data_IF_113481390504
#
_entry.id   IF_113481390504
#
_cell.length_a   1.000
_cell.length_b   1.000
_cell.length_c   1.000
_cell.angle_alpha   90.00
_cell.angle_beta   90.00
_cell.angle_gamma   90.00
#
_symmetry.space_group_name_H-M   'P 1'
#
loop_
_entity.id
_entity.type
_entity.pdbx_description
1 polymer ?
#
# COMPACT_ATOMS: atom_id res chain seq x y z
N UNK A 1 16.34 -18.27 1.22
CA UNK A 1 15.51 -17.64 2.33
C UNK A 1 14.33 -16.68 1.49
N UNK A 2 13.21 -17.20 1.20
CA UNK A 2 12.04 -16.97 0.46
C UNK A 2 11.39 -15.84 1.47
N UNK A 3 11.35 -14.49 1.68
CA UNK A 3 10.08 -14.02 1.99
C UNK A 3 9.16 -14.11 1.36
N UNK A 4 7.95 -14.71 2.26
CA UNK A 4 6.29 -15.07 1.76
C UNK A 4 5.86 -13.39 1.83
N UNK A 5 6.01 -12.62 0.71
CA UNK A 5 5.13 -11.34 0.41
C UNK A 5 3.83 -11.86 0.00
N UNK A 6 2.87 -11.76 1.27
CA UNK A 6 1.10 -12.01 1.46
C UNK A 6 0.85 -10.79 0.75
N UNK A 7 -0.13 -10.59 -0.48
CA UNK A 7 -1.00 -9.75 -1.12
C UNK A 7 -2.52 -10.48 -0.54
N UNK A 8 -3.23 -9.55 0.37
CA UNK A 8 -4.56 -9.85 0.70
C UNK A 8 -5.43 -8.80 0.13
N UNK A 9 -6.24 -9.18 -1.09
CA UNK A 9 -7.23 -8.02 -1.28
C UNK A 9 -8.57 -8.64 -0.53
N UNK A 10 -8.95 -7.41 -0.24
CA UNK A 10 -10.56 -7.47 0.52
C UNK A 10 -11.47 -6.69 0.16
N UNK A 11 -12.18 -7.09 -1.30
CA UNK A 11 -13.03 -6.49 -1.93
C UNK A 11 -12.82 -5.23 -2.47
N UNK A 12 -13.09 -4.18 -1.26
CA UNK A 12 -12.89 -2.29 -1.70
C UNK A 12 -11.32 -2.11 -1.39
N UNK A 13 -10.55 -2.96 -0.47
CA UNK A 13 -8.79 -2.66 -0.40
C UNK A 13 -7.73 -3.72 -0.93
N UNK A 14 -6.71 -3.25 -0.78
CA UNK A 14 -5.54 -4.18 -1.08
C UNK A 14 -4.61 -4.09 0.17
N UNK A 15 -4.31 -5.29 0.83
CA UNK A 15 -3.56 -5.18 2.18
C UNK A 15 -1.94 -5.83 1.76
N UNK A 16 -1.18 -5.11 1.69
CA UNK A 16 0.21 -5.98 1.59
C UNK A 16 1.11 -5.83 2.66
N UNK A 17 1.52 -6.48 2.90
CA UNK A 17 2.19 -7.62 4.52
C UNK A 17 3.84 -7.56 4.06
N UNK A 18 4.39 -7.24 4.29
CA UNK A 18 6.19 -7.26 4.18
C UNK A 18 6.65 -7.87 5.91
N UNK A 19 7.47 -9.07 6.02
CA UNK A 19 7.94 -9.23 7.03
C UNK A 19 9.18 -7.91 6.67
N UNK A 20 9.29 -6.97 8.39
CA UNK A 20 10.67 -6.14 8.39
C UNK A 20 11.54 -6.49 9.31
N UNK A 21 10.73 -7.31 9.87
CA UNK A 21 11.58 -7.93 11.62
C UNK A 21 13.56 -7.69 11.30
N UNK A 22 14.10 -8.17 9.85
CA UNK A 22 15.28 -8.50 9.88
C UNK A 22 16.21 -7.05 9.79
N UNK A 23 14.81 -5.97 9.34
CA UNK A 23 15.57 -4.90 8.87
C UNK A 23 15.08 -3.90 10.35
N UNK A 24 14.33 -3.62 11.03
CA UNK A 24 14.38 -3.13 12.13
C UNK A 24 14.87 -3.75 13.56
N UNK A 25 15.31 -4.95 13.51
CA UNK A 25 15.79 -6.03 14.88
C UNK A 25 14.52 -5.86 15.43
N UNK A 26 13.33 -6.19 15.14
CA UNK A 26 12.30 -6.37 16.51
C UNK A 26 11.67 -5.06 16.88
N UNK A 27 11.96 -4.65 16.54
CA UNK A 27 11.85 -2.31 16.93
C UNK A 27 10.67 -2.15 15.93
N UNK A 28 8.90 -1.56 15.94
CA UNK A 28 8.19 -1.30 15.49
C UNK A 28 8.61 0.31 15.04
N UNK A 29 8.83 0.90 16.14
CA UNK A 29 9.07 2.23 16.09
C UNK A 29 10.26 2.20 14.74
N UNK A 30 11.46 1.80 14.63
CA UNK A 30 12.22 2.38 13.93
C UNK A 30 11.09 2.32 12.31
N UNK A 31 10.28 1.27 11.83
CA UNK A 31 9.33 1.23 11.04
C UNK A 31 9.08 2.60 11.12
N UNK A 32 7.99 3.21 12.21
CA UNK A 32 7.92 4.08 11.99
C UNK A 32 9.01 5.56 11.22
N UNK A 33 9.87 5.57 11.87
CA UNK A 33 10.51 6.57 11.88
C UNK A 33 11.64 6.48 10.25
N UNK A 34 11.58 5.37 9.52
CA UNK A 34 12.29 4.90 8.76
C UNK A 34 11.32 4.87 7.07
N UNK A 35 10.32 4.71 7.40
CA UNK A 35 9.47 4.29 6.05
C UNK A 35 8.85 5.41 5.24
N UNK A 36 8.81 5.58 4.07
CA UNK A 36 8.44 5.75 3.36
C UNK A 36 7.63 5.53 2.29
N UNK A 37 6.25 5.91 2.05
CA UNK A 37 4.93 4.84 1.41
C UNK A 37 4.72 6.54 0.44
N UNK A 38 4.70 6.02 -1.08
CA UNK A 38 4.05 7.17 -1.91
C UNK A 38 3.66 6.43 -3.36
N UNK A 39 2.69 6.79 -3.44
CA UNK A 39 2.23 6.94 -4.97
C UNK A 39 2.62 7.98 -5.96
N UNK A 40 3.59 7.25 -6.70
CA UNK A 40 3.65 8.05 -7.74
C UNK A 40 2.74 7.84 -8.96
N UNK A 41 2.81 9.72 -9.67
CA UNK A 41 1.88 9.73 -10.93
C UNK A 41 0.56 8.78 -10.82
N UNK A 42 0.22 8.36 -9.76
CA UNK A 42 -1.12 7.45 -10.00
C UNK A 42 -1.08 5.78 -9.94
N UNK A 43 -0.03 5.54 -10.60
CA UNK A 43 -0.09 4.48 -11.09
C UNK A 43 0.39 3.24 -10.49
N UNK A 44 1.83 4.18 -9.62
CA UNK A 44 3.06 2.69 -8.94
C UNK A 44 2.93 3.19 -7.48
N UNK A 45 2.78 2.35 -6.56
CA UNK A 45 3.42 2.45 -5.03
C UNK A 45 4.52 1.91 -5.33
N UNK A 46 5.15 2.86 -4.61
CA UNK A 46 6.38 3.04 -3.60
C UNK A 46 6.23 2.56 -2.09
N UNK A 47 6.95 1.73 -1.85
CA UNK A 47 7.49 1.42 -0.81
C UNK A 47 8.80 1.33 -0.12
N UNK A 48 9.31 2.43 0.66
CA UNK A 48 10.94 2.35 0.80
C UNK A 48 10.93 2.26 2.26
N UNK A 49 11.99 1.69 3.18
CA UNK A 49 12.39 1.64 4.27
C UNK A 49 13.96 2.53 3.96
N UNK A 50 14.00 3.53 4.60
CA UNK A 50 15.10 4.00 4.70
C UNK A 50 15.84 5.04 6.58
N UNK A 51 16.36 4.31 6.94
CA UNK A 51 17.12 4.52 8.09
C UNK A 51 17.89 6.09 7.77
N UNK A 52 17.52 6.60 9.25
CA UNK A 52 18.10 8.29 9.09
C UNK A 52 19.57 8.37 8.79
N UNK A 53 20.42 6.84 9.21
CA UNK A 53 21.92 7.15 8.78
C UNK A 53 22.17 6.78 7.03
N UNK A 54 21.28 6.21 6.65
CA UNK A 54 21.05 5.95 4.96
C UNK A 54 20.69 6.52 4.82
N UNK A 55 19.72 7.54 4.93
CA UNK A 55 19.33 9.11 4.57
C UNK A 55 20.67 9.71 4.37
N UNK A 56 21.66 10.35 5.28
CA UNK A 56 22.60 10.82 5.71
C UNK A 56 23.57 10.69 4.89
N UNK A 57 23.68 9.42 4.45
CA UNK A 57 24.99 8.52 3.86
C UNK A 57 24.34 8.36 2.24
N UNK A 58 22.89 8.83 2.04
CA UNK A 58 23.19 8.43 0.94
C UNK A 58 22.55 6.81 -0.28
N UNK A 59 22.67 6.43 1.44
CA UNK A 59 22.80 4.19 0.80
C UNK A 59 21.88 4.17 0.44
N UNK A 60 21.68 2.87 -0.20
CA UNK A 60 20.25 2.27 -0.49
C UNK A 60 19.32 2.03 0.33
N UNK A 61 18.19 1.77 0.22
CA UNK A 61 17.22 1.52 1.02
C UNK A 61 17.35 0.09 1.42
N UNK A 62 16.77 0.15 2.91
CA UNK A 62 17.37 -1.60 3.49
C UNK A 62 15.63 -2.41 2.62
N UNK A 63 14.75 -1.40 2.34
CA UNK A 63 13.35 -1.73 1.17
C UNK A 63 12.89 -0.74 0.53
N UNK A 64 13.13 -1.33 -0.83
CA UNK A 64 12.63 -0.44 -2.08
C UNK A 64 11.62 -1.58 -2.63
N UNK A 65 10.22 -1.59 -2.65
CA UNK A 65 9.00 -1.90 -3.13
C UNK A 65 8.70 -0.92 -3.86
N UNK A 66 8.30 -1.89 -5.42
CA UNK A 66 7.89 -0.82 -6.61
C UNK A 66 6.53 -1.80 -6.99
N UNK A 67 5.74 -0.95 -7.11
CA UNK A 67 4.06 -2.23 -7.47
C UNK A 67 3.73 -1.02 -8.25
N UNK A 68 2.84 -1.81 -9.12
CA UNK A 68 1.89 -0.79 -10.06
C UNK A 68 0.99 -1.05 -10.09
N UNK A 69 0.30 -0.23 -9.72
CA UNK A 69 -1.43 -0.33 -9.34
C UNK A 69 -1.93 -0.25 -10.77
N UNK A 70 -3.29 -1.00 -10.66
CA UNK A 70 -4.26 -0.82 -11.68
C UNK A 70 -4.91 0.79 -11.36
N UNK A 71 -5.29 1.56 -12.49
CA UNK A 71 -6.25 2.51 -12.44
C UNK A 71 -7.46 2.11 -11.31
N UNK A 72 -8.21 2.88 -10.96
CA UNK A 72 -9.14 2.69 -9.49
C UNK A 72 -8.94 2.45 -8.64
N UNK A 73 -7.70 3.14 -7.81
CA UNK A 73 -7.40 2.88 -6.28
C UNK A 73 -7.22 4.46 -5.59
N UNK A 74 -7.30 4.43 -4.51
CA UNK A 74 -7.35 6.21 -4.56
C UNK A 74 -5.71 6.67 -3.82
N UNK A 75 -5.81 7.68 -4.32
CA UNK A 75 -4.26 8.24 -3.87
C UNK A 75 -3.56 8.55 -2.64
N UNK A 76 -4.44 8.24 -1.79
CA UNK A 76 -3.85 7.89 0.10
C UNK A 76 -3.41 6.69 -0.32
N UNK A 77 -2.50 6.09 0.46
CA UNK A 77 -2.17 5.16 0.89
C UNK A 77 -2.17 5.35 2.81
N UNK A 78 -2.45 3.89 3.47
CA UNK A 78 -2.43 3.92 4.53
C UNK A 78 -1.52 2.92 4.95
N UNK A 79 -0.79 2.79 6.00
CA UNK A 79 0.76 2.10 6.25
C UNK A 79 0.66 1.60 8.01
N UNK A 80 0.74 0.56 8.59
CA UNK A 80 1.15 0.59 9.51
C UNK A 80 2.40 -0.40 9.95
N UNK A 81 3.07 0.14 10.94
CA UNK A 81 3.90 -0.96 11.40
C UNK A 81 3.17 -2.16 12.32
N UNK A 82 3.02 -3.36 12.71
CA UNK A 82 2.62 -3.85 13.54
C UNK A 82 3.57 -5.54 14.02
N UNK A 83 3.90 -5.56 15.03
CA UNK A 83 4.81 -6.59 15.93
C UNK A 83 3.88 -7.96 15.97
N UNK A 84 4.04 -9.04 15.70
CA UNK A 84 3.12 -9.83 16.13
C UNK A 84 4.16 -11.03 16.53
N UNK A 85 4.20 -11.63 18.00
CA UNK A 85 5.02 -12.35 18.42
C UNK A 85 6.49 -11.43 18.65
N UNK A 86 7.43 -12.33 17.62
CA UNK A 86 8.67 -11.48 17.79
C UNK A 86 8.89 -11.16 15.95
N UNK A 87 7.95 -10.99 15.23
CA UNK A 87 7.75 -10.20 13.87
C UNK A 87 7.51 -9.34 13.96
N UNK A 88 8.20 -8.48 13.22
CA UNK A 88 7.12 -7.11 12.60
C UNK A 88 7.19 -7.02 11.55
N UNK A 89 5.73 -6.71 11.10
CA UNK A 89 4.98 -6.82 9.76
C UNK A 89 4.83 -5.04 9.56
N UNK A 90 5.08 -4.65 8.17
CA UNK A 90 4.59 -3.68 7.83
C UNK A 90 3.32 -4.10 6.71
N UNK A 91 2.40 -3.29 7.43
CA UNK A 91 0.97 -3.41 6.31
C UNK A 91 0.59 -2.30 5.80
N UNK A 92 0.28 -2.03 4.71
CA UNK A 92 0.13 -1.31 3.84
C UNK A 92 -1.15 -1.20 3.35
N UNK A 93 -2.09 -0.67 3.26
CA UNK A 93 -3.65 -0.81 2.86
C UNK A 93 -3.71 0.29 2.14
N UNK A 94 -4.42 0.17 0.68
CA UNK A 94 -4.84 1.15 -0.40
C UNK A 94 -6.04 0.52 -0.72
N UNK A 95 -7.30 1.72 -0.55
CA UNK A 95 -8.45 1.45 -0.96
C UNK A 95 -8.84 1.65 -2.42
N UNK A 96 -9.46 1.08 -2.96
CA UNK A 96 -10.19 1.59 -4.05
C UNK A 96 -10.94 2.87 -4.12
N UNK A 97 -10.78 3.74 -5.46
CA UNK A 97 -11.35 4.57 -5.09
C UNK A 97 -12.65 4.07 -5.03
N UNK A 98 -13.44 5.06 -3.92
CA UNK A 98 -14.97 4.93 -4.26
C UNK A 98 -16.00 5.03 -5.67
N UNK A 99 -16.68 4.41 -6.41
CA UNK A 99 -17.23 5.22 -7.35
C UNK A 99 -17.45 6.13 -7.17
N UNK A 100 -16.92 7.29 -7.50
CA UNK A 100 -17.47 8.61 -7.73
C UNK A 100 -18.87 8.89 -8.16
N UNK A 101 -19.41 9.08 -7.31
CA UNK A 101 -20.90 9.96 -7.68
C UNK A 101 -20.57 11.18 -8.59
N UNK A 102 -19.94 10.39 -9.56
CA UNK A 102 -19.79 11.60 -10.96
C UNK A 102 -21.21 11.22 -11.99
N UNK A 103 -22.20 11.37 -11.22
CA UNK A 103 -22.82 12.28 -12.54
C UNK A 103 -23.49 11.00 -13.56
N UNK A 104 -22.92 9.94 -13.98
CA UNK A 104 -23.40 8.80 -14.35
C UNK A 104 -24.35 8.59 -14.77
N UNK A 105 -25.82 8.81 -14.62
CA UNK A 105 -26.87 7.91 -14.43
C UNK A 105 -26.93 7.16 -15.36
N UNK A 106 -26.33 6.35 -15.09
CA UNK A 106 -27.13 4.83 -15.94
C UNK A 106 -28.54 4.87 -16.21
N UNK A 107 -28.85 5.50 -17.22
CA UNK A 107 -29.91 5.49 -17.81
C UNK A 107 -30.49 4.07 -18.07
N UNK A 108 -31.47 3.40 -17.63
CA UNK A 108 -31.92 2.13 -17.17
C UNK A 108 -32.84 2.28 -18.77
N UNK A 109 -32.21 2.09 -19.60
CA UNK A 109 -33.45 2.22 -20.61
C UNK A 109 -34.33 0.57 -20.84
N UNK A 110 -34.92 0.56 -19.90
CA UNK A 110 -35.81 -0.95 -19.75
C UNK A 110 -37.09 0.12 -19.37
N UNK A 111 -37.42 1.07 -19.68
CA UNK A 111 -38.68 1.77 -19.45
C UNK A 111 -39.49 2.60 -20.50
N UNK A 112 -38.75 2.48 -21.86
CA UNK A 112 -39.08 2.83 -22.91
C UNK A 112 -40.74 1.49 -23.13
N UNK A 113 -41.01 1.72 -22.44
CA UNK A 113 -42.56 0.84 -23.12
C UNK A 113 -43.12 1.45 -24.41
N UNK A 114 -43.01 1.17 -25.20
CA UNK A 114 -43.66 1.42 -26.87
C UNK A 114 -45.29 1.10 -26.81
N UNK A 115 -45.71 1.70 -26.91
CA UNK A 115 -47.48 1.37 -27.02
C UNK A 115 -48.35 0.62 -25.58
#
# INVERSE_FOLDING_TARGET
MGGEEMIVEAGDSVTLRFPVTEIVGGDESKVNNAIEVAIDHGDMLTISLRDREQQKKQQPSLLDVRLLMTPGYDEKVEWQAKKVDDKVWLEVTIKKKAPTEDGTRIVDISAIEEN
#
